data_IF_345393705840
#
_entry.id   IF_345393705840
#
_cell.length_a   1.000
_cell.length_b   1.000
_cell.length_c   1.000
_cell.angle_alpha   90.00
_cell.angle_beta   90.00
_cell.angle_gamma   90.00
#
_symmetry.space_group_name_H-M   'P 1'
#
loop_
_entity.id
_entity.type
_entity.pdbx_description
1 polymer ?
#
# COMPACT_ATOMS: atom_id res chain seq x y z
N UNK A 1 -23.85 -31.65 62.63
CA UNK A 1 -22.37 -31.61 61.88
C UNK A 1 -22.96 -30.54 60.22
N UNK A 2 -22.17 -29.52 60.30
CA UNK A 2 -23.15 -28.67 59.42
C UNK A 2 -21.54 -28.78 58.44
N UNK A 3 -21.83 -29.24 57.03
CA UNK A 3 -21.23 -28.71 55.77
C UNK A 3 -21.22 -27.87 55.19
N UNK A 4 -19.64 -26.90 55.14
CA UNK A 4 -19.62 -25.73 54.62
C UNK A 4 -19.48 -26.25 53.09
N UNK A 5 -20.03 -25.71 52.43
CA UNK A 5 -19.93 -25.11 50.98
C UNK A 5 -19.24 -23.96 50.38
N UNK A 6 -17.65 -24.33 50.30
CA UNK A 6 -16.54 -23.14 49.36
C UNK A 6 -17.40 -23.35 48.10
N UNK A 7 -17.67 -22.10 47.98
CA UNK A 7 -18.04 -22.04 46.17
C UNK A 7 -16.81 -20.99 45.54
N UNK A 8 -15.95 -21.53 44.91
CA UNK A 8 -14.78 -20.96 44.13
C UNK A 8 -15.19 -20.30 42.72
N UNK A 9 -15.42 -18.92 43.35
CA UNK A 9 -15.88 -18.29 42.51
C UNK A 9 -14.34 -17.61 41.19
N UNK A 10 -13.97 -18.57 39.80
CA UNK A 10 -13.07 -18.02 39.04
C UNK A 10 -13.68 -16.93 38.56
N UNK A 11 -13.43 -15.78 39.08
CA UNK A 11 -12.94 -14.34 38.21
C UNK A 11 -11.83 -14.63 36.60
N UNK A 12 -12.72 -15.30 35.89
CA UNK A 12 -12.12 -15.00 34.35
C UNK A 12 -11.80 -13.60 34.31
N UNK A 13 -10.85 -12.81 34.47
CA UNK A 13 -10.33 -11.70 34.08
C UNK A 13 -10.25 -11.81 32.26
N UNK A 14 -10.92 -11.89 31.64
CA UNK A 14 -10.93 -11.63 29.85
C UNK A 14 -10.10 -10.17 30.03
N UNK A 15 -9.13 -10.39 30.01
CA UNK A 15 -8.33 -9.06 29.43
C UNK A 15 -8.67 -8.91 27.34
N UNK A 16 -9.22 -7.60 27.78
CA UNK A 16 -9.50 -6.83 26.84
C UNK A 16 -8.20 -6.72 26.57
N UNK A 17 -7.56 -7.19 25.43
CA UNK A 17 -6.26 -6.85 24.93
C UNK A 17 -6.49 -5.84 24.13
N UNK A 18 -5.84 -4.83 24.97
CA UNK A 18 -5.51 -3.35 24.10
C UNK A 18 -5.35 -3.66 22.84
N UNK A 19 -6.00 -3.18 21.49
CA UNK A 19 -6.39 -2.95 20.86
C UNK A 19 -4.68 -2.73 20.53
N UNK A 20 -3.69 -3.01 19.74
CA UNK A 20 -2.26 -2.49 19.62
C UNK A 20 -2.72 -1.00 18.12
N UNK A 21 -2.16 -0.35 18.76
CA UNK A 21 -2.03 1.01 17.48
C UNK A 21 -1.82 0.76 16.75
N UNK A 22 -2.22 1.31 15.19
CA UNK A 22 -1.73 1.01 13.55
C UNK A 22 0.01 1.56 13.75
N UNK A 23 0.45 1.13 12.97
CA UNK A 23 1.57 1.15 12.55
C UNK A 23 1.74 2.63 12.10
N UNK A 24 3.02 3.31 12.35
CA UNK A 24 2.39 4.82 11.55
C UNK A 24 3.97 4.51 10.81
N UNK A 25 3.40 4.50 9.16
CA UNK A 25 4.43 4.48 7.83
C UNK A 25 4.36 5.95 7.32
N UNK A 26 5.63 6.06 6.55
CA UNK A 26 6.05 7.02 5.75
C UNK A 26 5.93 6.37 4.39
N UNK A 27 5.46 6.91 3.11
CA UNK A 27 5.97 6.96 1.73
C UNK A 27 7.01 8.24 1.47
N UNK A 28 7.74 7.95 0.43
CA UNK A 28 9.08 8.31 -0.27
C UNK A 28 8.99 8.18 -1.87
N UNK A 29 8.33 8.75 -2.15
CA UNK A 29 8.43 8.92 -3.88
C UNK A 29 9.85 9.05 -4.67
N UNK A 30 10.63 9.61 -3.58
CA UNK A 30 12.08 10.14 -4.38
C UNK A 30 13.12 8.76 -4.07
N UNK A 31 12.72 8.04 -3.04
CA UNK A 31 13.56 6.68 -2.80
C UNK A 31 14.13 5.96 -4.27
N UNK A 32 13.13 6.38 -4.75
CA UNK A 32 13.64 5.20 -6.07
C UNK A 32 14.26 6.13 -6.94
N UNK A 33 14.20 7.44 -6.81
CA UNK A 33 15.10 8.66 -7.63
C UNK A 33 16.16 8.95 -8.02
N UNK A 34 16.64 8.57 -6.52
CA UNK A 34 18.02 9.13 -5.86
C UNK A 34 18.96 7.62 -5.48
N UNK A 35 20.35 7.92 -5.55
CA UNK A 35 21.35 6.91 -5.26
C UNK A 35 22.41 7.64 -4.11
N UNK A 36 23.68 6.65 -4.00
CA UNK A 36 24.59 6.63 -3.23
C UNK A 36 24.10 7.75 -2.47
N UNK A 37 24.66 8.63 -1.95
CA UNK A 37 24.94 9.72 -0.95
C UNK A 37 23.32 10.43 -0.22
N UNK A 38 23.00 10.62 -1.70
CA UNK A 38 21.38 11.24 -1.44
C UNK A 38 20.92 10.28 -0.88
N UNK A 39 20.79 9.07 -1.71
CA UNK A 39 19.35 7.93 -1.10
C UNK A 39 20.01 7.36 0.34
N UNK A 40 21.24 7.06 0.90
CA UNK A 40 21.55 7.21 2.68
C UNK A 40 21.16 8.24 3.28
N UNK A 41 21.05 9.99 3.02
CA UNK A 41 20.88 11.25 3.56
C UNK A 41 19.00 10.94 4.03
N UNK A 42 18.55 10.31 2.94
CA UNK A 42 17.13 10.22 2.48
C UNK A 42 16.44 9.16 3.37
N UNK A 43 17.07 8.29 3.46
CA UNK A 43 16.16 6.86 4.54
C UNK A 43 16.81 7.50 6.00
N UNK A 44 18.20 7.99 6.32
CA UNK A 44 18.35 8.69 7.48
C UNK A 44 17.33 10.05 8.14
N UNK A 45 16.74 10.72 6.87
CA UNK A 45 15.49 11.38 6.84
C UNK A 45 14.31 11.18 7.42
N UNK A 46 14.01 10.25 6.51
CA UNK A 46 12.98 9.22 6.77
C UNK A 46 12.51 8.36 8.42
N UNK A 47 13.78 7.70 8.58
CA UNK A 47 14.16 7.18 10.35
C UNK A 47 14.04 8.26 11.47
N UNK A 48 14.60 9.75 10.97
CA UNK A 48 14.83 10.82 11.46
C UNK A 48 12.81 11.54 12.00
N UNK A 49 11.82 11.08 11.16
CA UNK A 49 10.79 10.92 11.57
C UNK A 49 9.83 9.93 12.62
N UNK A 50 10.84 9.53 12.86
CA UNK A 50 10.44 8.14 14.01
C UNK A 50 9.44 6.58 13.46
N UNK A 51 9.30 6.97 12.02
CA UNK A 51 8.23 6.07 11.03
C UNK A 51 8.85 4.74 11.70
N UNK A 52 7.70 3.46 11.49
CA UNK A 52 8.00 2.32 12.04
C UNK A 52 8.27 1.70 10.80
N UNK A 53 7.56 2.09 9.55
CA UNK A 53 7.12 1.34 8.09
C UNK A 53 7.66 2.23 7.33
N UNK A 54 8.06 1.91 6.21
CA UNK A 54 7.85 2.72 4.78
C UNK A 54 7.18 1.68 3.50
N UNK A 55 6.69 2.30 2.74
CA UNK A 55 5.92 1.63 1.40
C UNK A 55 7.46 2.04 0.22
N UNK A 56 7.39 1.02 -0.62
CA UNK A 56 8.65 1.00 -1.34
C UNK A 56 7.97 0.50 -2.89
N UNK A 57 7.75 1.84 -3.72
CA UNK A 57 7.03 1.16 -5.17
C UNK A 57 8.56 0.66 -5.94
N UNK A 58 8.43 -0.74 -6.40
CA UNK A 58 8.97 -1.34 -7.38
C UNK A 58 8.70 -1.58 -8.48
N UNK A 59 9.09 -0.76 -9.18
CA UNK A 59 8.49 0.05 -10.56
C UNK A 59 9.23 -1.58 -11.35
N UNK A 60 8.01 -2.26 -11.91
CA UNK A 60 8.64 -3.72 -12.48
C UNK A 60 9.26 -3.69 -13.87
N UNK A 61 8.96 -2.18 -14.58
CA UNK A 61 9.43 -1.99 -16.07
C UNK A 61 10.88 -2.11 -15.64
N UNK A 62 11.40 -1.18 -14.43
CA UNK A 62 12.52 -0.58 -14.43
C UNK A 62 13.65 -2.01 -14.22
N UNK A 63 12.79 -2.59 -13.58
CA UNK A 63 13.51 -3.78 -12.57
C UNK A 63 14.25 -4.94 -13.73
N UNK A 64 12.90 -5.13 -14.41
CA UNK A 64 12.51 -6.28 -15.88
C UNK A 64 12.47 -5.90 -17.17
N UNK A 65 13.79 -5.03 -17.83
CA UNK A 65 13.28 -4.34 -19.06
C UNK A 65 13.63 -5.48 -20.58
N UNK A 66 14.07 -6.38 -19.84
CA UNK A 66 14.12 -7.68 -20.40
C UNK A 66 13.50 -8.92 -20.08
N UNK A 67 13.04 -9.66 -20.53
CA UNK A 67 12.17 -11.02 -20.38
C UNK A 67 13.32 -11.57 -19.67
N UNK A 68 12.74 -12.58 -18.57
CA UNK A 68 13.40 -13.50 -17.87
C UNK A 68 13.79 -14.35 -18.55
N UNK A 69 14.40 -15.27 -18.85
CA UNK A 69 14.49 -16.97 -19.07
C UNK A 69 13.80 -17.42 -17.89
N UNK A 70 13.77 -17.42 -16.86
CA UNK A 70 13.57 -17.68 -15.65
C UNK A 70 12.85 -16.91 -14.65
N UNK A 71 11.35 -16.28 -14.86
CA UNK A 71 10.98 -15.27 -14.07
C UNK A 71 11.20 -15.58 -12.67
N UNK A 72 10.67 -17.10 -12.29
CA UNK A 72 10.74 -17.13 -11.11
C UNK A 72 12.56 -16.93 -10.06
N UNK A 73 13.67 -16.47 -10.99
CA UNK A 73 14.66 -16.91 -10.49
C UNK A 73 14.89 -15.11 -10.11
N UNK A 74 15.23 -14.71 -8.95
CA UNK A 74 15.89 -12.99 -8.51
C UNK A 74 16.95 -13.49 -9.57
N UNK A 75 17.88 -14.19 -9.80
CA UNK A 75 19.35 -14.08 -10.20
C UNK A 75 19.25 -14.27 -12.00
N UNK A 76 18.19 -14.21 -11.91
CA UNK A 76 18.01 -14.14 -13.67
C UNK A 76 18.52 -12.75 -14.28
N UNK A 77 19.44 -12.71 -15.01
CA UNK A 77 20.29 -11.54 -15.65
C UNK A 77 19.67 -10.82 -15.77
N UNK A 78 17.91 -10.61 -16.68
CA UNK A 78 17.34 -10.17 -17.30
C UNK A 78 16.52 -8.81 -15.84
N UNK A 79 16.89 -9.18 -14.65
CA UNK A 79 16.51 -8.52 -13.91
C UNK A 79 17.45 -7.60 -12.78
N UNK A 80 17.70 -6.19 -13.18
CA UNK A 80 18.57 -5.46 -12.32
C UNK A 80 17.11 -4.91 -11.01
N UNK A 81 18.34 -5.68 -10.10
CA UNK A 81 17.70 -5.21 -8.30
C UNK A 81 18.36 -4.07 -8.03
N UNK A 82 19.44 -3.53 -7.98
CA UNK A 82 20.40 -3.00 -7.26
C UNK A 82 19.78 -1.44 -7.14
N UNK A 83 19.10 -1.12 -6.79
CA UNK A 83 18.62 -0.19 -6.49
C UNK A 83 17.79 -0.62 -5.54
N UNK A 84 16.89 -1.44 -5.37
CA UNK A 84 15.68 -1.97 -4.70
C UNK A 84 17.10 -2.88 -3.41
N UNK A 85 17.84 -3.69 -3.54
CA UNK A 85 18.73 -4.00 -2.60
C UNK A 85 19.42 -2.89 -1.62
N UNK A 86 19.82 -1.90 -2.57
CA UNK A 86 20.48 -0.82 -1.35
C UNK A 86 19.69 -0.12 -0.64
N UNK A 87 18.05 -0.07 -0.90
CA UNK A 87 16.59 0.44 -0.49
C UNK A 87 16.50 -0.20 0.65
N UNK A 88 16.22 -1.37 0.33
CA UNK A 88 15.93 -2.26 1.45
C UNK A 88 16.55 -2.95 2.25
N UNK A 89 18.13 -2.71 2.11
CA UNK A 89 19.10 -3.15 3.20
C UNK A 89 19.49 -1.71 3.98
N UNK A 90 18.94 -0.61 3.61
CA UNK A 90 19.61 0.53 4.41
C UNK A 90 18.50 0.76 4.97
N UNK A 91 17.19 0.87 4.86
CA UNK A 91 16.05 0.98 5.56
C UNK A 91 16.18 -0.25 6.55
N UNK A 92 16.41 -1.77 6.63
CA UNK A 92 16.24 -3.21 7.65
C UNK A 92 17.25 -2.01 8.47
N UNK A 93 18.78 -1.77 7.91
CA UNK A 93 19.72 -1.44 8.69
C UNK A 93 19.13 0.24 9.60
N UNK A 94 18.29 0.43 9.41
CA UNK A 94 17.59 1.76 10.02
C UNK A 94 16.57 1.45 11.00
N UNK A 95 16.13 -0.01 10.95
CA UNK A 95 15.12 -1.04 12.16
C UNK A 95 13.44 -0.90 11.24
N UNK A 96 13.81 0.16 10.15
CA UNK A 96 12.43 0.45 8.93
C UNK A 96 11.89 -0.68 8.20
N UNK A 97 10.62 -1.18 8.83
CA UNK A 97 10.08 -2.27 8.10
C UNK A 97 9.55 -1.43 6.80
N UNK A 98 9.26 -2.92 5.68
CA UNK A 98 8.86 -2.14 4.50
C UNK A 98 7.62 -2.63 3.99
N UNK A 99 7.14 -2.35 3.46
CA UNK A 99 6.25 -2.70 2.29
C UNK A 99 6.29 -2.68 0.91
N UNK A 100 6.83 -3.58 0.33
CA UNK A 100 7.09 -3.58 -1.33
C UNK A 100 5.27 -3.55 -1.99
N UNK A 101 5.21 -2.33 -3.11
CA UNK A 101 4.39 -3.20 -4.04
C UNK A 101 4.91 -3.01 -5.29
N UNK A 102 4.58 -3.61 -6.32
CA UNK A 102 5.34 -3.75 -7.36
C UNK A 102 4.01 -3.32 -8.87
N UNK A 103 4.09 -2.42 -9.32
CA UNK A 103 3.70 -1.98 -10.70
C UNK A 103 4.00 -1.41 -12.04
N UNK A 104 3.53 -1.07 -13.05
CA UNK A 104 4.50 -0.55 -14.29
C UNK A 104 5.05 -1.74 -15.07
N UNK A 105 3.87 -2.53 -15.75
CA UNK A 105 3.86 -3.70 -16.88
C UNK A 105 5.37 -3.36 -17.78
N UNK A 106 6.35 -3.91 -17.71
CA UNK A 106 7.32 -3.95 -18.58
C UNK A 106 7.04 -4.18 -20.26
N UNK A 107 7.63 -3.57 -21.26
CA UNK A 107 6.86 -3.87 -22.53
C UNK A 107 7.00 -5.16 -23.11
N UNK A 108 7.65 -6.04 -22.73
CA UNK A 108 7.69 -7.46 -22.91
C UNK A 108 6.34 -8.29 -22.31
N UNK A 109 5.68 -7.96 -21.12
CA UNK A 109 4.75 -8.14 -20.21
C UNK A 109 3.56 -7.63 -21.10
N UNK A 110 3.65 -6.61 -21.44
CA UNK A 110 2.21 -5.76 -22.07
C UNK A 110 2.24 -6.04 -23.72
N UNK A 111 0.58 -6.30 -23.76
CA UNK A 111 0.07 -6.32 -25.35
C UNK A 111 0.19 -5.49 -25.79
N UNK A 112 0.04 -3.36 -25.44
CA UNK A 112 0.36 -3.05 -26.13
C UNK A 112 1.36 -2.02 -25.97
N UNK A 113 2.83 -2.46 -25.24
CA UNK A 113 3.51 -2.10 -25.05
C UNK A 113 3.81 -0.46 -23.97
N UNK A 114 2.53 -0.39 -23.62
CA UNK A 114 2.27 0.40 -22.57
C UNK A 114 2.68 0.12 -20.97
N UNK A 115 3.34 1.03 -20.27
CA UNK A 115 3.49 0.40 -18.68
C UNK A 115 2.45 0.28 -17.89
N UNK A 116 1.59 1.14 -18.61
CA UNK A 116 -0.25 0.81 -17.60
C UNK A 116 -0.92 -0.26 -18.38
N UNK A 117 -0.23 -1.03 -18.93
CA UNK A 117 -1.13 -1.87 -19.64
C UNK A 117 -1.47 -3.00 -18.65
N UNK A 118 -2.22 -4.05 -18.35
CA UNK A 118 -2.76 -4.85 -18.16
C UNK A 118 -1.92 -5.51 -18.14
N UNK A 119 -1.00 -6.30 -17.13
CA UNK A 119 -0.16 -7.64 -17.77
C UNK A 119 -0.80 -8.92 -18.05
N UNK A 120 -0.16 -10.06 -18.54
CA UNK A 120 -0.68 -11.10 -18.09
C UNK A 120 -0.95 -11.66 -16.53
N UNK A 121 -1.50 -12.17 -16.57
CA UNK A 121 -1.20 -12.55 -14.89
C UNK A 121 -0.15 -13.34 -14.66
N UNK A 122 0.13 -14.47 -15.06
CA UNK A 122 0.92 -14.90 -15.32
C UNK A 122 2.49 -14.93 -15.06
N UNK A 123 2.63 -13.53 -15.80
CA UNK A 123 3.78 -12.75 -15.95
C UNK A 123 4.45 -12.26 -14.79
N UNK A 124 3.08 -11.13 -14.41
CA UNK A 124 2.92 -10.46 -13.03
C UNK A 124 3.40 -10.93 -11.92
N UNK A 125 2.74 -12.74 -11.76
CA UNK A 125 2.85 -13.16 -10.76
C UNK A 125 4.05 -14.13 -10.38
N UNK A 126 4.60 -14.32 -11.73
CA UNK A 126 5.91 -14.64 -11.59
C UNK A 126 7.15 -14.17 -11.18
N UNK A 127 6.45 -12.73 -11.21
CA UNK A 127 7.66 -11.51 -11.02
C UNK A 127 7.15 -10.97 -9.28
N UNK A 128 6.65 -11.06 -9.27
CA UNK A 128 5.77 -10.95 -7.75
C UNK A 128 6.38 -12.11 -6.56
N UNK A 129 6.46 -13.23 -7.56
CA UNK A 129 7.80 -14.51 -6.93
C UNK A 129 8.72 -14.01 -6.62
N UNK A 130 9.43 -13.67 -7.92
CA UNK A 130 11.04 -13.68 -7.60
C UNK A 130 11.00 -12.22 -6.65
N UNK A 131 10.19 -11.26 -6.61
CA UNK A 131 10.51 -10.54 -5.36
C UNK A 131 10.47 -10.76 -3.85
N UNK A 132 9.38 -11.72 -3.63
CA UNK A 132 9.31 -12.14 -2.38
C UNK A 132 10.43 -13.20 -1.96
N UNK A 133 10.90 -14.09 -3.13
CA UNK A 133 11.88 -14.76 -2.97
C UNK A 133 13.56 -14.30 -2.68
N UNK A 134 13.55 -12.91 -3.53
CA UNK A 134 14.53 -12.35 -3.62
C UNK A 134 14.56 -11.77 -1.62
N UNK A 135 13.34 -10.77 -1.61
CA UNK A 135 13.66 -10.61 -0.38
C UNK A 135 12.71 -11.61 0.82
N UNK A 136 13.40 -12.78 1.20
CA UNK A 136 13.07 -14.11 1.86
C UNK A 136 13.52 -13.76 3.48
N UNK A 137 14.51 -13.25 3.08
CA UNK A 137 16.02 -13.57 4.28
C UNK A 137 16.72 -14.24 4.32
N UNK A 138 16.54 -15.20 3.16
CA UNK A 138 17.31 -16.35 2.62
C UNK A 138 18.29 -16.38 1.49
N UNK A 139 17.86 -15.22 0.06
CA UNK A 139 18.15 -15.20 -0.69
C UNK A 139 19.87 -14.52 -0.11
N UNK A 140 20.97 -14.66 -1.11
CA UNK A 140 22.46 -14.11 -1.22
C UNK A 140 21.93 -13.62 -1.77
N UNK A 141 22.51 -12.15 -1.17
CA UNK A 141 22.34 -10.77 -2.26
C UNK A 141 23.93 -11.05 -2.95
N UNK A 142 24.18 -9.49 -3.83
CA UNK A 142 25.82 -9.47 -4.01
C UNK A 142 26.59 -9.04 -2.60
N UNK A 143 27.53 -10.02 -2.83
CA UNK A 143 29.01 -10.19 -1.84
C UNK A 143 28.15 -11.74 -0.90
N UNK A 144 27.17 -12.27 -1.32
CA UNK A 144 26.95 -13.42 -0.80
C UNK A 144 26.11 -13.30 0.42
N UNK A 145 25.89 -12.52 1.21
CA UNK A 145 25.56 -12.23 2.37
C UNK A 145 23.59 -12.59 2.18
N UNK A 146 22.86 -12.63 2.73
CA UNK A 146 21.36 -12.72 2.84
C UNK A 146 21.04 -11.21 2.57
N UNK A 147 19.45 -11.26 1.84
CA UNK A 147 19.31 -9.83 1.74
C UNK A 147 18.34 -10.26 2.64
N UNK A 148 17.42 -8.80 3.45
CA UNK A 148 16.92 -8.98 4.49
C UNK A 148 15.72 -9.12 4.08
N UNK A 149 14.33 -9.95 5.58
CA UNK A 149 13.43 -10.15 4.88
C UNK A 149 12.56 -8.97 4.89
N UNK A 150 11.80 -8.86 3.56
CA UNK A 150 10.82 -7.77 3.46
C UNK A 150 8.85 -8.68 3.61
N UNK A 151 8.26 -8.60 4.41
CA UNK A 151 7.17 -9.83 4.73
C UNK A 151 6.02 -9.22 4.19
N UNK A 152 6.17 -8.01 3.66
CA UNK A 152 4.86 -7.07 3.03
C UNK A 152 4.80 -6.83 1.75
N UNK A 153 4.07 -7.34 0.98
CA UNK A 153 3.82 -7.50 -0.61
C UNK A 153 2.33 -7.03 -1.43
N UNK A 154 2.51 -5.85 -1.71
CA UNK A 154 1.19 -5.86 -2.06
C UNK A 154 1.15 -5.53 -3.61
N UNK A 155 0.06 -5.96 -3.76
CA UNK A 155 -0.07 -6.61 -5.48
C UNK A 155 -0.81 -5.11 -6.25
N UNK A 156 0.03 -4.83 -6.92
CA UNK A 156 0.15 -3.32 -7.82
C UNK A 156 -0.05 -2.18 -7.21
N UNK A 157 -0.11 -0.87 -7.62
CA UNK A 157 -1.04 0.25 -7.17
C UNK A 157 -2.14 0.77 -8.41
N UNK A 158 -3.15 0.86 -7.35
CA UNK A 158 -4.48 1.71 -7.72
C UNK A 158 -4.87 1.16 -9.02
N UNK A 159 -4.84 -0.29 -9.58
CA UNK A 159 -5.88 -0.68 -10.13
C UNK A 159 -6.88 -0.38 -11.10
N UNK A 160 -7.26 0.28 -10.50
CA UNK A 160 -8.76 0.96 -10.52
C UNK A 160 -8.58 2.21 -11.48
N UNK A 161 -7.66 2.77 -11.90
CA UNK A 161 -7.06 4.23 -12.47
C UNK A 161 -6.48 4.07 -13.92
N UNK A 162 -6.91 4.93 -14.67
CA UNK A 162 -6.19 4.71 -15.93
C UNK A 162 -4.55 4.98 -16.12
N UNK A 163 -4.29 5.87 -15.15
CA UNK A 163 -2.83 6.06 -15.00
C UNK A 163 -1.93 4.59 -14.56
N UNK A 164 -2.64 3.75 -14.18
CA UNK A 164 -1.80 2.74 -13.58
C UNK A 164 -2.34 1.22 -13.85
N UNK A 165 -3.12 1.34 -14.71
CA UNK A 165 -4.03 0.17 -15.00
C UNK A 165 -4.86 0.39 -16.56
N UNK A 166 -4.42 -0.31 -17.80
CA UNK A 166 -5.78 -0.22 -18.96
C UNK A 166 -5.87 -1.26 -19.31
N UNK A 167 -7.02 -1.74 -20.39
CA UNK A 167 -8.01 -0.80 -20.07
C UNK A 167 -8.75 -1.06 -18.65
N UNK A 168 -9.79 -0.20 -18.68
CA UNK A 168 -10.52 -0.05 -17.34
C UNK A 168 -11.65 -1.07 -17.56
N UNK A 169 -12.24 -0.77 -18.82
CA UNK A 169 -13.68 -1.03 -19.05
C UNK A 169 -13.72 -1.44 -20.73
N UNK A 170 -14.81 -2.04 -21.29
CA UNK A 170 -14.71 -2.07 -22.51
C UNK A 170 -16.26 -2.28 -23.11
N UNK A 171 -16.50 -1.64 -24.32
CA UNK A 171 -17.85 -0.92 -24.69
C UNK A 171 -18.78 -2.88 -25.03
N UNK A 172 -19.51 -2.66 -24.13
CA UNK A 172 -21.07 -3.53 -23.98
C UNK A 172 -21.61 -3.24 -24.97
N UNK A 173 -22.43 -3.74 -25.04
CA UNK A 173 -24.45 -3.85 -26.11
C UNK A 173 -24.75 -2.52 -25.29
N UNK A 174 -25.31 -1.46 -26.68
CA UNK A 174 -25.18 -0.48 -26.24
C UNK A 174 -24.79 0.89 -25.60
N UNK A 175 -23.64 0.52 -25.84
CA UNK A 175 -22.11 1.27 -25.89
C UNK A 175 -21.89 1.53 -23.90
N UNK A 176 -23.14 0.71 -23.24
CA UNK A 176 -22.53 1.09 -21.51
C UNK A 176 -21.10 0.06 -21.17
N UNK A 177 -20.91 0.77 -20.31
CA UNK A 177 -19.26 0.28 -19.49
C UNK A 177 -19.67 -1.19 -19.22
N UNK A 178 -18.83 -2.35 -19.61
CA UNK A 178 -17.92 -3.42 -19.03
C UNK A 178 -17.00 -3.04 -18.33
N UNK A 179 -16.98 -3.30 -17.16
CA UNK A 179 -15.53 -3.15 -16.22
C UNK A 179 -14.93 -4.18 -16.20
N UNK A 180 -13.65 -4.22 -16.89
CA UNK A 180 -13.13 -5.44 -17.33
C UNK A 180 -11.67 -5.05 -16.11
N UNK A 181 -11.34 -4.20 -15.39
CA UNK A 181 -10.02 -3.75 -14.37
C UNK A 181 -9.75 -4.68 -13.11
N UNK A 182 -11.53 -4.74 -12.87
CA UNK A 182 -11.62 -5.42 -11.61
C UNK A 182 -11.12 -7.35 -11.51
N UNK A 183 -11.81 -7.55 -12.52
CA UNK A 183 -11.77 -9.38 -13.04
C UNK A 183 -10.16 -9.69 -13.48
N UNK A 184 -9.57 -8.46 -13.72
CA UNK A 184 -8.09 -8.89 -14.58
C UNK A 184 -6.91 -8.66 -13.32
N UNK A 185 -7.46 -7.71 -12.45
CA UNK A 185 -6.77 -7.51 -11.11
C UNK A 185 -6.65 -8.56 -10.13
N UNK A 186 -7.94 -9.42 -10.24
CA UNK A 186 -8.10 -10.18 -9.21
C UNK A 186 -7.55 -11.76 -9.74
N UNK A 187 -7.38 -11.87 -11.01
CA UNK A 187 -6.68 -12.81 -11.63
C UNK A 187 -5.04 -12.75 -11.22
N UNK A 188 -4.58 -11.61 -10.76
CA UNK A 188 -3.38 -11.42 -11.02
C UNK A 188 -3.01 -11.47 -9.73
N UNK A 189 -4.04 -11.07 -8.60
CA UNK A 189 -3.79 -11.29 -7.06
C UNK A 189 -3.53 -12.71 -6.96
N UNK A 190 -4.79 -13.39 -7.44
CA UNK A 190 -4.27 -14.88 -6.80
C UNK A 190 -3.49 -15.60 -7.88
N UNK A 191 -3.13 -15.00 -8.81
CA UNK A 191 -1.67 -16.18 -9.34
C UNK A 191 -0.53 -15.55 -8.24
N UNK A 192 -0.31 -13.84 -8.13
CA UNK A 192 0.73 -13.41 -7.05
C UNK A 192 0.50 -14.26 -5.67
N UNK A 193 -0.83 -14.24 -5.52
CA UNK A 193 -0.52 -14.91 -3.89
C UNK A 193 0.16 -16.27 -3.80
N UNK A 194 -0.12 -17.04 -4.96
CA UNK A 194 0.16 -18.67 -4.92
C UNK A 194 1.73 -18.46 -4.92
N UNK A 195 1.80 -17.41 -5.79
CA UNK A 195 3.73 -17.30 -5.96
C UNK A 195 4.65 -16.95 -5.20
N UNK A 196 3.93 -15.70 -4.51
CA UNK A 196 4.62 -15.50 -3.11
C UNK A 196 4.67 -16.25 -2.37
N UNK A 197 3.41 -16.90 -1.80
CA UNK A 197 3.52 -17.91 -0.45
C UNK A 197 4.19 -18.80 -0.92
N UNK A 198 4.79 -19.37 -2.11
CA UNK A 198 5.35 -20.47 -2.05
C UNK A 198 6.99 -19.90 -2.36
N UNK A 199 7.17 -18.85 -2.45
CA UNK A 199 8.23 -18.05 -2.44
C UNK A 199 8.71 -18.23 -0.92
N UNK A 200 7.73 -17.23 -0.35
CA UNK A 200 8.19 -16.51 1.18
C UNK A 200 6.50 -17.64 2.06
N UNK A 201 6.49 -17.71 2.67
CA UNK A 201 5.73 -18.70 3.32
C UNK A 201 5.32 -17.25 4.56
N UNK A 202 5.85 -16.52 4.73
CA UNK A 202 5.58 -15.29 6.02
C UNK A 202 5.29 -14.41 5.32
N UNK A 203 5.43 -14.56 4.04
CA UNK A 203 4.79 -12.89 3.56
C UNK A 203 3.39 -12.64 3.84
N UNK A 204 3.25 -11.25 3.72
CA UNK A 204 1.71 -10.95 3.44
C UNK A 204 1.61 -10.22 2.60
N UNK A 205 0.61 -11.28 1.98
CA UNK A 205 -0.36 -10.73 0.93
C UNK A 205 -1.33 -9.29 0.49
N UNK A 206 -0.98 -8.11 0.06
CA UNK A 206 -2.09 -7.10 0.66
C UNK A 206 -2.67 -6.83 -0.52
N UNK A 207 -3.53 -6.87 -0.99
CA UNK A 207 -5.11 -6.46 -1.54
C UNK A 207 -5.77 -5.12 -2.17
N UNK A 208 -6.74 -4.84 -2.81
CA UNK A 208 -7.63 -3.78 -3.35
C UNK A 208 -6.91 -2.81 -3.77
N UNK A 209 -5.99 -1.98 -2.90
CA UNK A 209 -5.04 -1.29 -3.33
C UNK A 209 -5.83 -0.24 -4.36
N UNK A 210 -6.92 0.36 -4.16
CA UNK A 210 -7.92 0.99 -4.98
C UNK A 210 -7.68 2.67 -4.39
N UNK A 211 -7.46 3.13 -5.55
CA UNK A 211 -7.46 4.82 -5.68
C UNK A 211 -8.82 5.23 -5.57
N UNK A 212 -8.84 6.31 -4.80
CA UNK A 212 -10.33 7.26 -4.32
C UNK A 212 -10.97 7.76 -5.50
N UNK A 213 -11.47 6.91 -6.98
CA UNK A 213 -12.11 7.42 -7.27
C UNK A 213 -13.31 7.17 -6.86
N UNK A 214 -14.18 8.18 -7.34
CA UNK A 214 -15.65 8.40 -6.96
C UNK A 214 -16.97 7.47 -7.72
N UNK A 215 -16.84 7.02 -9.32
CA UNK A 215 -17.77 6.59 -9.90
C UNK A 215 -17.38 5.69 -10.45
N UNK A 216 -18.16 4.54 -11.13
CA UNK A 216 -17.60 4.04 -12.19
C UNK A 216 -18.07 4.50 -13.52
N UNK A 217 -17.64 4.28 -14.94
CA UNK A 217 -18.50 5.01 -15.97
C UNK A 217 -19.94 4.34 -16.46
N UNK A 218 -21.02 4.75 -16.50
CA UNK A 218 -21.82 4.25 -17.15
C UNK A 218 -21.81 3.34 -18.95
N UNK A 219 -20.59 4.47 -19.42
CA UNK A 219 -20.65 4.30 -20.82
C UNK A 219 -19.08 4.38 -21.06
N UNK A 220 -18.37 3.68 -22.10
CA UNK A 220 -17.08 3.09 -21.76
C UNK A 220 -16.20 3.63 -23.08
N UNK A 221 -15.59 4.66 -22.89
CA UNK A 221 -15.07 5.61 -23.66
C UNK A 221 -14.28 4.46 -25.13
N UNK A 222 -13.71 4.65 -25.82
CA UNK A 222 -12.97 3.79 -27.42
C UNK A 222 -12.08 3.13 -26.83
N UNK A 223 -10.93 3.88 -26.29
CA UNK A 223 -10.03 3.63 -25.94
C UNK A 223 -10.10 2.74 -24.03
N UNK A 224 -11.12 2.86 -23.82
CA UNK A 224 -11.15 2.26 -22.40
C UNK A 224 -10.66 2.61 -21.04
N UNK A 225 -10.26 4.60 -21.67
CA UNK A 225 -9.56 4.77 -20.80
C UNK A 225 -10.82 6.10 -19.07
N UNK A 226 -11.80 5.11 -18.54
CA UNK A 226 -12.14 5.39 -17.38
C UNK A 226 -11.55 5.16 -15.63
N UNK A 227 -11.95 6.05 -14.96
CA UNK A 227 -11.75 5.31 -13.81
C UNK A 227 -13.16 4.67 -13.24
N UNK A 228 -12.26 3.36 -12.46
CA UNK A 228 -13.44 2.90 -11.80
C UNK A 228 -13.68 3.28 -10.46
N UNK A 229 -14.92 3.50 -9.79
CA UNK A 229 -15.27 3.94 -8.74
C UNK A 229 -14.54 2.39 -7.54
N UNK A 230 -13.74 3.09 -6.40
CA UNK A 230 -13.05 2.65 -5.73
C UNK A 230 -13.53 1.50 -4.61
N UNK A 231 -14.98 1.80 -4.01
CA UNK A 231 -15.69 0.80 -3.87
C UNK A 231 -16.34 -0.04 -4.94
N UNK A 232 -16.73 -0.25 -6.12
CA UNK A 232 -17.62 -0.95 -6.88
C UNK A 232 -16.03 -1.85 -7.36
N UNK A 233 -15.03 -0.91 -7.70
CA UNK A 233 -13.83 -2.06 -8.00
C UNK A 233 -13.49 -3.13 -6.69
N UNK A 234 -13.58 -2.58 -5.35
CA UNK A 234 -13.14 -3.62 -4.24
C UNK A 234 -13.97 -4.32 -4.30
N UNK A 235 -15.60 -4.09 -4.40
CA UNK A 235 -16.71 -4.93 -4.58
C UNK A 235 -16.67 -6.07 -5.88
N UNK A 236 -16.24 -5.54 -6.47
CA UNK A 236 -16.06 -6.52 -8.11
C UNK A 236 -14.78 -7.72 -7.82
N UNK A 237 -13.86 -7.11 -7.16
CA UNK A 237 -12.55 -7.48 -7.06
C UNK A 237 -12.68 -8.97 -5.56
N UNK A 238 -13.88 -7.75 -4.56
CA UNK A 238 -14.15 -9.34 -3.29
C UNK A 238 -15.27 -11.07 -4.47
N UNK A 239 -16.34 -9.96 -4.79
CA UNK A 239 -17.17 -11.09 -5.79
C UNK A 239 -15.92 -11.94 -6.63
N UNK A 240 -15.00 -11.72 -6.95
CA UNK A 240 -14.07 -12.98 -7.77
C UNK A 240 -12.96 -13.67 -6.66
N UNK A 241 -13.47 -13.46 -5.26
CA UNK A 241 -13.23 -14.41 -4.24
C UNK A 241 -11.06 -14.26 -4.19
N UNK A 242 -10.13 -13.43 -4.52
CA UNK A 242 -8.83 -13.55 -4.12
C UNK A 242 -8.20 -14.14 -3.19
N UNK A 243 -7.16 -15.15 -3.05
CA UNK A 243 -6.83 -15.35 -1.55
C UNK A 243 -6.01 -13.89 -1.40
N UNK A 244 -6.46 -13.45 -0.14
CA UNK A 244 -5.62 -12.66 0.51
C UNK A 244 -5.31 -12.50 1.76
N UNK A 245 -4.04 -11.91 2.89
CA UNK A 245 -3.86 -11.55 4.34
C UNK A 245 -4.39 -10.43 4.82
N UNK A 246 -4.49 -8.97 3.71
CA UNK A 246 -5.04 -7.92 3.99
C UNK A 246 -5.00 -6.98 3.33
N UNK A 247 -6.32 -6.40 3.45
CA UNK A 247 -6.67 -5.38 2.63
C UNK A 247 -6.47 -3.92 2.59
N UNK A 248 -5.93 -3.12 1.18
CA UNK A 248 -5.22 -2.20 1.09
C UNK A 248 -6.49 -1.22 0.27
N UNK A 249 -6.31 0.05 0.94
CA UNK A 249 -7.01 1.29 0.07
C UNK A 249 -6.44 2.05 -0.04
N UNK A 250 -6.05 2.88 -0.67
CA UNK A 250 -5.77 4.62 -0.44
C UNK A 250 -6.92 5.56 0.09
N UNK A 251 -6.60 6.52 0.69
CA UNK A 251 -7.54 6.88 1.29
C UNK A 251 -7.10 8.72 1.32
N UNK A 252 -7.91 9.36 0.60
CA UNK A 252 -7.81 10.93 0.47
C UNK A 252 -9.17 11.88 0.99
N UNK A 253 -9.26 12.25 2.37
CA UNK A 253 -10.31 12.72 2.29
C UNK A 253 -10.27 14.08 2.60
N UNK A 254 -11.58 14.83 1.77
CA UNK A 254 -11.58 16.20 1.56
C UNK A 254 -12.24 16.67 2.83
N UNK A 255 -12.44 16.29 3.55
CA UNK A 255 -12.40 16.86 5.16
C UNK A 255 -11.96 16.33 6.46
N UNK A 256 -12.37 16.16 7.63
CA UNK A 256 -11.83 16.02 8.72
C UNK A 256 -11.90 14.42 8.43
N UNK A 257 -10.60 13.58 8.84
CA UNK A 257 -10.87 11.80 8.94
C UNK A 257 -11.99 11.38 9.17
N UNK A 258 -12.06 11.93 10.91
CA UNK A 258 -13.54 11.35 11.76
C UNK A 258 -14.62 11.99 10.99
N UNK A 259 -15.16 12.72 9.97
CA UNK A 259 -16.34 12.76 9.63
C UNK A 259 -16.45 11.87 8.63
N UNK A 260 -17.47 11.19 8.43
CA UNK A 260 -18.55 10.57 7.44
C UNK A 260 -18.55 11.23 6.42
N UNK A 261 -18.11 11.73 5.38
CA UNK A 261 -18.23 12.65 4.36
C UNK A 261 -19.31 11.86 3.01
N UNK A 262 -20.28 12.37 3.19
CA UNK A 262 -21.01 11.70 1.59
C UNK A 262 -20.71 11.85 0.41
N UNK A 263 -19.18 11.91 -0.05
CA UNK A 263 -18.85 12.27 -1.41
C UNK A 263 -18.14 11.02 -1.98
N UNK A 264 -18.82 10.21 -3.01
CA UNK A 264 -18.63 8.76 -4.14
C UNK A 264 -17.06 8.66 -3.94
N UNK A 265 -16.34 9.69 -3.84
CA UNK A 265 -15.11 9.86 -4.76
C UNK A 265 -13.94 10.15 -3.23
N UNK A 266 -14.31 9.91 -2.32
CA UNK A 266 -13.87 10.41 -1.49
C UNK A 266 -13.79 9.80 0.19
N UNK A 267 -13.22 8.13 0.22
CA UNK A 267 -13.91 7.43 1.18
C UNK A 267 -12.65 7.95 2.70
N UNK A 268 -13.89 8.42 3.60
CA UNK A 268 -13.12 8.48 4.75
C UNK A 268 -12.63 6.88 5.68
N UNK A 269 -11.28 6.94 6.67
CA UNK A 269 -11.12 5.78 6.80
C UNK A 269 -12.79 5.21 7.97
N UNK A 270 -13.17 5.80 8.26
CA UNK A 270 -14.50 5.02 8.90
C UNK A 270 -15.45 4.28 7.66
N UNK A 271 -15.26 4.95 6.70
CA UNK A 271 -16.54 3.98 5.60
C UNK A 271 -15.65 2.53 5.02
N UNK A 272 -14.22 3.15 5.22
CA UNK A 272 -13.48 2.08 4.15
C UNK A 272 -13.52 0.85 5.15
N UNK A 273 -13.22 0.77 6.79
CA UNK A 273 -13.15 -0.01 7.69
C UNK A 273 -14.82 -0.60 7.36
N UNK A 274 -16.15 0.14 7.22
CA UNK A 274 -17.51 -0.47 7.11
C UNK A 274 -17.46 -1.36 5.83
N UNK A 275 -16.89 -0.88 5.01
CA UNK A 275 -16.44 -1.31 3.68
C UNK A 275 -15.64 -2.83 3.77
N UNK A 276 -14.54 -3.12 4.36
CA UNK A 276 -14.21 -3.96 4.30
C UNK A 276 -14.31 -5.52 5.39
N UNK A 277 -15.00 -5.10 6.49
CA UNK A 277 -15.96 -5.54 7.17
C UNK A 277 -16.98 -6.49 6.33
N UNK A 278 -17.59 -5.71 5.05
CA UNK A 278 -18.23 -6.62 4.06
C UNK A 278 -17.66 -7.25 3.25
N UNK A 279 -16.73 -6.82 2.64
CA UNK A 279 -16.23 -7.05 1.81
C UNK A 279 -14.74 -8.63 1.56
N UNK A 280 -14.12 -8.45 3.28
CA UNK A 280 -13.48 -9.19 3.76
C UNK A 280 -13.53 -9.27 5.01
N UNK A 281 -14.35 -9.85 5.60
CA UNK A 281 -14.87 -10.13 6.92
C UNK A 281 -13.49 -10.58 7.94
N UNK A 282 -12.92 -9.86 9.15
CA UNK A 282 -11.80 -9.87 9.67
C UNK A 282 -10.62 -10.04 9.19
N UNK A 283 -10.57 -9.18 7.52
CA UNK A 283 -9.08 -9.24 7.36
C UNK A 283 -8.22 -8.02 7.93
N UNK A 284 -6.95 -8.11 7.86
CA UNK A 284 -6.31 -6.47 8.52
C UNK A 284 -6.66 -5.71 7.53
N UNK A 285 -6.82 -4.29 7.67
CA UNK A 285 -6.43 -3.05 6.96
C UNK A 285 -5.36 -2.54 6.98
N UNK A 286 -4.80 -2.13 5.49
CA UNK A 286 -3.42 -1.17 5.18
C UNK A 286 -4.32 -0.12 4.97
N UNK A 287 -4.21 1.17 5.51
CA UNK A 287 -3.95 2.61 5.10
C UNK A 287 -2.72 2.59 4.00
N UNK A 288 -2.24 2.45 2.87
CA UNK A 288 -1.19 2.40 2.23
C UNK A 288 -0.65 3.53 1.59
N UNK A 289 -1.63 4.49 1.57
CA UNK A 289 -1.56 5.96 1.50
C UNK A 289 -3.23 6.44 2.03
N UNK A 290 -2.51 7.80 2.63
CA UNK A 290 -3.65 8.90 3.20
C UNK A 290 -2.40 10.42 3.10
N UNK A 291 -3.32 11.64 3.59
CA UNK A 291 -2.79 12.51 3.12
C UNK A 291 -3.54 13.42 2.82
N UNK A 292 -3.16 15.06 3.01
CA UNK A 292 -4.14 16.15 2.54
C UNK A 292 -2.78 17.48 2.10
N UNK A 293 -3.55 17.72 0.08
CA UNK A 293 -2.80 18.57 0.03
C UNK A 293 -2.86 20.15 0.77
N UNK A 294 -2.02 20.79 0.84
CA UNK A 294 -2.01 22.25 1.24
C UNK A 294 -1.77 23.62 0.41
N UNK A 295 -1.87 22.93 -0.76
CA UNK A 295 -1.91 24.03 -1.64
C UNK A 295 -2.70 23.99 -2.98
N UNK A 296 -3.16 24.11 -3.61
CA UNK A 296 -3.36 24.03 -5.09
C UNK A 296 -2.49 23.76 -5.96
N UNK A 297 -3.09 22.57 -7.03
CA UNK A 297 -2.43 22.53 -7.75
C UNK A 297 -3.46 21.90 -9.18
N UNK A 298 -2.85 22.00 -10.67
CA UNK A 298 -3.91 21.42 -11.49
C UNK A 298 -4.46 19.85 -11.63
N UNK A 299 -4.08 19.24 -10.70
CA UNK A 299 -4.21 17.99 -10.14
C UNK A 299 -5.20 17.30 -9.21
N UNK A 300 -4.78 18.49 -8.26
CA UNK A 300 -5.60 18.72 -6.71
C UNK A 300 -6.09 19.91 -6.69
N UNK A 301 -7.41 19.98 -6.64
CA UNK A 301 -8.19 20.91 -6.48
C UNK A 301 -8.88 21.53 -4.77
N UNK A 302 -8.70 20.20 -3.76
CA UNK A 302 -9.01 20.12 -2.50
C UNK A 302 -7.95 20.69 -1.55
N UNK A 303 -7.34 21.35 -0.81
CA UNK A 303 -6.29 21.68 -0.35
C UNK A 303 -6.41 22.34 0.77
N UNK A 304 -5.82 22.40 1.91
CA UNK A 304 -5.74 22.71 3.71
C UNK A 304 -4.49 23.38 4.04
N UNK A 305 -5.09 24.24 5.25
CA UNK A 305 -3.84 24.80 5.89
C UNK A 305 -2.57 23.51 6.31
N UNK A 306 -1.53 23.92 6.77
CA UNK A 306 -0.50 23.50 6.89
C UNK A 306 -0.70 23.18 8.41
N UNK A 307 -1.35 23.88 9.33
CA UNK A 307 -2.11 23.66 10.40
C UNK A 307 -3.34 22.88 10.61
N UNK A 308 -4.13 22.94 9.72
CA UNK A 308 -5.22 21.92 9.51
C UNK A 308 -4.15 20.23 9.06
N UNK A 309 -3.89 20.42 7.88
CA UNK A 309 -3.25 19.18 7.59
C UNK A 309 -2.29 18.58 8.96
N UNK A 310 -1.69 19.09 9.80
CA UNK A 310 -1.22 18.72 11.13
C UNK A 310 -1.94 17.99 12.24
N UNK A 311 -2.84 19.12 12.01
CA UNK A 311 -4.43 18.86 13.04
C UNK A 311 -4.82 17.11 12.88
N UNK A 312 -4.61 17.18 11.23
CA UNK A 312 -5.69 15.81 10.55
C UNK A 312 -4.59 14.67 10.96
N UNK A 313 -3.05 14.50 10.59
CA UNK A 313 -2.73 13.77 11.35
C UNK A 313 -2.75 12.92 12.42
N UNK A 314 -3.13 13.50 13.25
CA UNK A 314 -3.44 13.14 14.76
C UNK A 314 -5.31 12.97 14.50
N UNK A 315 -6.15 13.08 14.05
CA UNK A 315 -7.36 12.36 13.53
C UNK A 315 -7.60 11.43 13.04
N UNK A 316 -6.67 11.40 11.71
CA UNK A 316 -6.31 9.76 11.00
C UNK A 316 -6.33 8.82 11.88
N UNK A 317 -4.76 9.19 12.55
CA UNK A 317 -4.68 7.96 13.17
C UNK A 317 -5.63 8.01 14.42
N UNK A 318 -6.25 8.49 15.37
CA UNK A 318 -7.39 8.22 16.09
C UNK A 318 -8.35 7.39 15.36
N UNK A 319 -8.63 7.84 14.48
CA UNK A 319 -9.57 7.21 12.94
C UNK A 319 -9.51 5.80 12.82
N UNK A 320 -8.09 5.90 12.91
CA UNK A 320 -7.31 4.12 12.89
C UNK A 320 -7.82 3.39 13.63
N UNK A 321 -7.38 3.93 14.73
CA UNK A 321 -7.21 3.24 16.13
C UNK A 321 -8.83 2.63 16.61
N UNK A 322 -9.80 3.49 16.32
CA UNK A 322 -10.74 2.72 16.93
C UNK A 322 -11.29 1.64 15.66
N UNK A 323 -10.10 1.04 15.27
CA UNK A 323 -10.97 -0.67 14.85
C UNK A 323 -9.51 -1.14 14.80
N UNK A 324 -9.78 -2.42 15.31
CA UNK A 324 -8.33 -3.03 15.86
C UNK A 324 -7.96 -3.63 14.66
N UNK A 325 -8.72 -3.80 13.45
CA UNK A 325 -8.28 -4.05 12.05
C UNK A 325 -7.20 -3.47 11.53
N UNK A 326 -7.03 -2.26 11.51
CA UNK A 326 -6.32 -1.10 10.99
C UNK A 326 -5.09 -1.43 11.84
N UNK A 327 -4.06 -1.80 10.87
CA UNK A 327 -2.72 -2.27 11.35
C UNK A 327 -1.85 -1.54 10.81
N UNK A 328 -2.05 -0.83 10.20
CA UNK A 328 -0.61 0.19 9.06
C UNK A 328 -1.68 1.46 9.09
N UNK A 329 -0.98 2.41 8.79
CA UNK A 329 -1.53 4.18 8.37
C UNK A 329 -0.11 4.88 7.36
N UNK A 330 -0.06 4.82 6.25
CA UNK A 330 0.90 5.38 5.52
C UNK A 330 0.73 6.78 4.81
N UNK A 331 1.14 7.84 5.77
CA UNK A 331 1.63 9.26 5.30
C UNK A 331 2.24 9.58 3.66
N UNK A 332 1.27 9.87 3.11
CA UNK A 332 1.85 10.23 1.67
C UNK A 332 1.73 11.69 1.29
N UNK A 333 2.72 12.16 1.09
CA UNK A 333 4.61 12.23 0.49
C UNK A 333 5.57 12.39 1.69
N UNK A 334 6.54 12.27 1.99
CA UNK A 334 7.50 12.71 3.05
C UNK A 334 7.62 14.23 2.52
N UNK A 335 7.56 14.41 1.10
CA UNK A 335 8.21 15.83 0.44
C UNK A 335 7.32 16.56 -0.33
N UNK A 336 7.09 17.66 -0.37
CA UNK A 336 6.43 17.98 -1.74
C UNK A 336 7.37 18.19 -2.65
N UNK A 337 6.27 17.77 -4.38
CA UNK A 337 6.66 18.04 -5.39
C UNK A 337 5.46 18.57 -6.23
N UNK A 338 5.68 19.16 -7.60
CA UNK A 338 4.83 19.72 -8.55
C UNK A 338 3.47 18.94 -8.58
N UNK A 339 3.35 17.83 -8.45
CA UNK A 339 1.83 16.99 -8.56
C UNK A 339 1.60 16.08 -7.20
N UNK A 340 1.99 16.95 -5.92
CA UNK A 340 1.50 16.17 -4.66
C UNK A 340 2.39 17.78 -3.83
N UNK A 341 1.50 17.95 -3.07
CA UNK A 341 1.53 19.03 -2.25
C UNK A 341 0.99 18.54 -0.34
N UNK A 342 0.86 17.42 -0.29
CA UNK A 342 0.97 16.41 0.91
C UNK A 342 2.27 16.44 1.48
N UNK A 343 2.83 16.77 1.10
CA UNK A 343 4.21 15.94 2.07
C UNK A 343 4.85 16.86 3.69
N UNK A 344 5.15 15.99 4.85
CA UNK A 344 5.57 16.41 5.81
C UNK A 344 6.65 17.30 5.89
N UNK A 345 7.44 17.41 4.23
CA UNK A 345 8.69 18.53 3.98
C UNK A 345 7.94 19.56 2.96
N UNK A 346 8.48 20.95 2.59
CA UNK A 346 7.67 21.58 1.52
C UNK A 346 8.64 21.21 0.75
N UNK A 347 8.98 21.70 -0.80
CA UNK A 347 9.28 21.37 -1.98
C UNK A 347 10.89 21.79 -1.45
N UNK A 348 11.39 22.57 -0.71
CA UNK A 348 12.86 23.50 -0.39
C UNK A 348 13.32 22.31 0.81
N UNK A 349 12.53 21.23 1.02
CA UNK A 349 13.33 20.80 2.49
C UNK A 349 12.90 21.13 4.07
N UNK A 350 12.09 22.45 3.96
CA UNK A 350 11.47 22.54 5.56
C UNK A 350 10.22 21.68 6.08
N UNK A 351 10.51 21.90 7.01
CA UNK A 351 9.13 20.68 7.63
C UNK A 351 8.01 21.89 7.93
N UNK A 352 6.91 21.12 7.62
CA UNK A 352 5.51 21.92 7.87
C UNK A 352 5.48 21.24 9.36
N UNK A 353 4.31 22.04 9.76
CA UNK A 353 3.59 21.71 11.10
C UNK A 353 3.09 20.21 11.52
N UNK A 354 2.70 19.43 10.26
CA UNK A 354 3.08 17.87 10.86
C UNK A 354 4.00 16.96 10.36
N UNK A 355 4.88 17.47 10.44
CA UNK A 355 6.31 16.65 10.51
C UNK A 355 6.47 16.39 12.27
N UNK A 356 5.91 17.52 13.20
CA UNK A 356 6.61 17.29 14.45
C UNK A 356 4.76 16.12 14.85
N UNK A 357 3.66 16.70 14.22
CA UNK A 357 2.63 15.63 14.69
C UNK A 357 3.44 14.19 14.13
N UNK A 358 3.12 13.88 12.89
CA UNK A 358 4.05 12.80 12.55
C UNK A 358 4.83 11.86 13.50
N UNK A 359 5.89 12.46 13.62
CA UNK A 359 7.25 12.44 14.41
C UNK A 359 6.48 11.78 15.93
N UNK A 360 5.84 12.76 16.68
CA UNK A 360 4.95 12.48 17.93
C UNK A 360 4.15 11.08 18.03
N UNK A 361 3.27 10.76 17.05
CA UNK A 361 2.79 9.63 16.45
C UNK A 361 3.39 8.85 16.48
N UNK A 362 4.46 8.96 15.81
CA UNK A 362 5.20 7.89 15.61
C UNK A 362 6.12 6.80 16.51
N UNK A 363 6.32 7.81 17.45
CA UNK A 363 7.27 7.45 18.94
C UNK A 363 5.99 7.01 19.84
N UNK A 364 4.53 7.64 20.12
CA UNK A 364 3.62 6.86 20.35
C UNK A 364 3.28 5.88 20.19
N UNK A 365 3.55 4.84 19.03
CA UNK A 365 3.00 3.93 18.62
C UNK A 365 4.02 2.95 18.11
N UNK A 366 4.67 2.30 19.07
CA UNK A 366 5.90 1.17 18.58
C UNK A 366 5.01 0.18 17.85
N UNK A 367 5.92 -0.52 17.05
CA UNK A 367 5.44 -2.14 15.91
C UNK A 367 5.20 -3.02 16.76
N UNK A 368 3.91 -3.43 16.99
CA UNK A 368 4.07 -5.01 17.86
C UNK A 368 4.78 -5.87 17.37
N UNK A 369 5.22 -7.00 17.90
CA UNK A 369 6.60 -8.49 17.69
C UNK A 369 5.84 -8.50 16.60
N UNK A 370 7.02 -9.04 15.03
CA UNK A 370 6.56 -9.35 14.37
C UNK A 370 6.58 -8.16 13.16
N UNK A 371 6.55 -6.85 13.62
CA UNK A 371 6.68 -5.92 12.49
C UNK A 371 8.18 -5.23 12.20
N UNK A 372 8.94 -5.65 12.73
CA UNK A 372 10.49 -5.75 12.54
C UNK A 372 10.68 -5.97 11.39
N UNK A 373 12.30 -5.47 10.58
CA UNK A 373 12.75 -5.99 9.25
C UNK A 373 12.93 -7.49 9.19
#
# INVERSE_FOLDING_TARGET
MRRALLALALLLAASAGASAAPIVSLQDDNLVNVSGPALEARMDAIAATGAKATRVDVLWREVARARPANARDPADPAYDWSRYDQIVRGLAARGIAIVLDFYLTPQWASRSGSATAAPRAADGARFAGALARRYSGAFAGPGGAPLPEVRRIEVWNEPNLPGFWMPQCRRGRGGRALLVSPRAYAALLTASYREIRAANPRATVIAGVAGPAGSSPTACPKDGRAAVGSLDFARLVADEGPPIDAWSMHIYPIGSPLQAFFVPSWSTLPQVIRQVDRLAPGAPIHVTETGYHTSYNRFHRYFVSEDQQAAWVDETLVAAARSPRVQLVTWFNFQDNPRWTGGLLRADGTRKPAYARFAAAAAAHPPPPGWGP
#
